data_IF_323059467552
#
_entry.id   IF_323059467552
#
_cell.length_a   1.000
_cell.length_b   1.000
_cell.length_c   1.000
_cell.angle_alpha   90.00
_cell.angle_beta   90.00
_cell.angle_gamma   90.00
#
_symmetry.space_group_name_H-M   'P 1'
#
loop_
_entity.id
_entity.type
_entity.pdbx_description
1 polymer ?
#
# COMPACT_ATOMS: atom_id res chain seq x y z
N UNK A 1 22.60 0.99 -11.83
CA UNK A 1 21.94 1.66 -10.73
C UNK A 1 21.72 3.18 -10.88
N UNK A 2 22.60 3.51 -10.68
CA UNK A 2 22.81 4.81 -10.50
C UNK A 2 21.70 6.11 -11.38
N UNK A 3 22.51 5.48 -13.06
CA UNK A 3 21.34 6.25 -14.24
C UNK A 3 19.37 5.63 -13.60
N UNK A 4 19.18 4.63 -13.49
CA UNK A 4 17.77 4.35 -13.33
C UNK A 4 17.31 5.07 -12.09
N UNK A 5 17.92 5.21 -10.96
CA UNK A 5 17.50 6.53 -9.31
C UNK A 5 17.49 7.97 -10.17
N UNK A 6 18.27 7.89 -11.13
CA UNK A 6 18.15 10.08 -11.36
C UNK A 6 16.96 9.60 -12.70
N UNK A 7 16.80 8.81 -13.24
CA UNK A 7 15.40 8.82 -13.94
C UNK A 7 14.22 8.23 -13.30
N UNK A 8 14.59 7.69 -12.04
CA UNK A 8 12.74 8.05 -11.46
C UNK A 8 12.97 8.97 -10.53
N UNK A 9 14.00 9.83 -10.09
CA UNK A 9 14.05 10.93 -9.52
C UNK A 9 13.30 11.99 -10.76
N UNK A 10 13.74 12.33 -12.15
CA UNK A 10 13.10 12.97 -12.98
C UNK A 10 11.67 12.55 -13.30
N UNK A 11 11.21 11.58 -13.28
CA UNK A 11 9.76 11.13 -13.92
C UNK A 11 9.04 10.68 -12.75
N UNK A 12 9.21 10.75 -11.23
CA UNK A 12 8.52 9.90 -10.24
C UNK A 12 8.64 9.02 -9.50
N UNK A 13 8.78 8.51 -8.52
CA UNK A 13 8.72 7.24 -7.88
C UNK A 13 7.44 6.45 -8.81
N UNK A 14 6.02 7.00 -8.48
CA UNK A 14 5.27 6.54 -8.76
C UNK A 14 5.14 5.93 -10.23
N UNK A 15 5.44 6.77 -11.25
CA UNK A 15 5.30 6.02 -12.59
C UNK A 15 6.11 5.45 -13.08
N UNK A 16 7.70 5.87 -12.78
CA UNK A 16 8.94 5.56 -12.99
C UNK A 16 8.97 3.74 -13.51
N UNK A 17 8.99 3.43 -14.38
CA UNK A 17 8.93 1.42 -14.59
C UNK A 17 10.57 1.24 -14.57
N UNK A 18 10.82 0.00 -13.84
CA UNK A 18 12.42 -0.20 -14.60
C UNK A 18 12.05 -1.23 -15.39
N UNK A 19 13.43 -1.37 -16.48
CA UNK A 19 13.43 -2.46 -17.21
C UNK A 19 12.91 -3.45 -16.96
N UNK A 20 12.13 -4.40 -17.78
CA UNK A 20 11.91 -5.41 -17.03
C UNK A 20 10.50 -5.62 -15.60
N UNK A 21 10.73 -4.28 -15.30
CA UNK A 21 10.14 -4.21 -13.70
C UNK A 21 8.67 -3.60 -14.03
N UNK A 22 7.87 -3.68 -12.59
CA UNK A 22 7.07 -2.63 -12.37
C UNK A 22 7.04 -1.18 -11.82
N UNK A 23 6.09 -0.54 -12.39
CA UNK A 23 6.08 1.02 -11.73
C UNK A 23 5.09 0.70 -10.46
N UNK A 24 5.70 1.54 -9.19
CA UNK A 24 4.36 1.75 -8.12
C UNK A 24 2.68 1.57 -8.69
N UNK A 25 2.67 2.52 -9.60
CA UNK A 25 1.24 2.17 -10.70
C UNK A 25 0.98 0.76 -11.30
N UNK A 26 1.84 0.22 -11.33
CA UNK A 26 1.32 -1.40 -11.67
C UNK A 26 0.80 -2.39 -10.25
N UNK A 27 1.93 -2.00 -9.30
CA UNK A 27 1.43 -2.55 -7.89
C UNK A 27 -0.17 -1.94 -6.99
N UNK A 28 -0.34 -0.74 -7.89
CA UNK A 28 -1.01 0.22 -7.03
C UNK A 28 -2.73 -0.62 -7.46
N UNK A 29 -2.59 -1.00 -8.61
CA UNK A 29 -4.09 -2.26 -9.25
C UNK A 29 -4.25 -3.52 -8.25
N UNK A 30 -2.98 -3.98 -8.20
CA UNK A 30 -2.58 -5.13 -7.58
C UNK A 30 -3.41 -4.96 -6.57
N UNK A 31 -2.99 -4.00 -5.37
CA UNK A 31 -3.51 -3.44 -4.33
C UNK A 31 -5.05 -2.93 -4.04
N UNK A 32 -5.20 -2.89 -5.13
CA UNK A 32 -6.95 -2.32 -5.47
C UNK A 32 -7.81 -3.68 -5.53
N UNK A 33 -7.36 -4.79 -6.36
CA UNK A 33 -7.54 -6.51 -6.57
C UNK A 33 -7.84 -6.47 -5.21
N UNK A 34 -6.57 -6.40 -4.28
CA UNK A 34 -6.25 -7.21 -3.13
C UNK A 34 -7.47 -6.71 -2.51
N UNK A 35 -7.29 -4.96 -1.50
CA UNK A 35 -8.27 -4.54 -0.66
C UNK A 35 -9.83 -5.33 -0.93
N UNK A 36 -10.05 -5.35 -2.70
CA UNK A 36 -11.63 -5.82 -2.97
C UNK A 36 -12.18 -6.76 -2.53
N UNK A 37 -10.88 -7.98 -2.39
CA UNK A 37 -10.78 -9.55 -2.19
C UNK A 37 -11.06 -9.40 -0.91
N UNK A 38 -10.47 -8.81 0.13
CA UNK A 38 -9.86 -8.59 1.25
C UNK A 38 -11.59 -8.26 2.60
N UNK A 39 -11.60 -6.69 1.54
CA UNK A 39 -13.65 -5.88 2.06
C UNK A 39 -14.52 -7.69 1.51
N UNK A 40 -14.60 -7.80 0.71
CA UNK A 40 -15.50 -9.13 0.77
C UNK A 40 -15.13 -10.34 1.45
N UNK A 41 -14.05 -10.75 1.40
CA UNK A 41 -13.90 -11.69 2.57
C UNK A 41 -14.41 -11.36 3.94
N UNK A 42 -14.12 -10.36 4.19
CA UNK A 42 -14.31 -9.95 5.53
C UNK A 42 -16.25 -9.66 5.79
N UNK A 43 -16.62 -9.20 4.95
CA UNK A 43 -18.22 -9.11 4.66
C UNK A 43 -18.94 -10.64 4.77
N UNK A 44 -18.31 -11.00 4.53
CA UNK A 44 -18.86 -13.08 4.20
C UNK A 44 -18.42 -13.93 5.25
N UNK A 45 -17.29 -13.15 5.96
CA UNK A 45 -17.06 -13.94 7.39
C UNK A 45 -16.09 -15.19 7.30
N UNK A 46 -15.39 -15.07 6.36
CA UNK A 46 -14.64 -16.27 5.48
C UNK A 46 -13.09 -16.27 6.56
N UNK A 47 -13.37 -15.21 7.48
CA UNK A 47 -12.23 -14.96 8.56
C UNK A 47 -12.38 -15.81 9.89
N UNK A 48 -13.78 -16.43 10.04
CA UNK A 48 -14.35 -16.61 10.92
C UNK A 48 -14.28 -16.05 11.99
N UNK A 49 -14.53 -14.92 12.64
CA UNK A 49 -14.40 -13.59 13.30
C UNK A 49 -15.73 -14.00 14.12
N UNK A 50 -15.56 -13.43 15.34
CA UNK A 50 -16.88 -13.17 16.30
C UNK A 50 -17.05 -11.80 15.59
N UNK A 51 -18.52 -11.95 15.13
CA UNK A 51 -19.00 -9.99 14.58
C UNK A 51 -19.40 -9.33 16.46
N UNK A 52 -19.48 -9.88 17.17
CA UNK A 52 -19.34 -8.86 18.40
C UNK A 52 -18.27 -8.01 18.75
N UNK A 53 -17.07 -8.90 18.06
CA UNK A 53 -15.42 -8.58 18.23
C UNK A 53 -15.02 -7.84 17.24
N UNK A 54 -13.94 -6.67 17.70
CA UNK A 54 -13.44 -5.80 16.54
C UNK A 54 -12.86 -6.63 15.88
N UNK A 55 -12.37 -6.37 14.73
CA UNK A 55 -11.64 -7.05 14.07
C UNK A 55 -10.25 -6.30 13.36
N UNK A 56 -9.02 -6.77 14.33
CA UNK A 56 -8.02 -5.96 13.86
C UNK A 56 -7.31 -7.31 13.05
N UNK A 57 -6.48 -6.54 11.59
CA UNK A 57 -5.55 -7.45 10.71
C UNK A 57 -4.23 -6.75 10.70
N UNK A 58 -3.00 -7.75 10.50
CA UNK A 58 -1.61 -7.59 10.22
C UNK A 58 -1.45 -7.84 8.96
N UNK A 59 -1.04 -6.97 8.55
CA UNK A 59 -0.46 -7.54 6.73
C UNK A 59 0.97 -7.03 6.75
N UNK A 60 1.42 -7.91 6.34
CA UNK A 60 3.31 -8.08 6.32
C UNK A 60 3.50 -7.99 4.67
N UNK A 61 4.18 -7.11 4.40
CA UNK A 61 4.77 -6.46 3.33
C UNK A 61 6.07 -5.66 3.16
N UNK A 62 6.17 -5.16 1.49
CA UNK A 62 7.59 -4.62 1.43
C UNK A 62 7.66 -2.84 1.62
N UNK A 63 8.22 -2.15 1.92
CA UNK A 63 8.07 -1.07 1.69
C UNK A 63 7.56 0.04 0.92
N UNK A 64 7.52 -0.15 -0.58
CA UNK A 64 7.05 0.57 -1.75
C UNK A 64 5.65 0.13 -1.63
N UNK A 65 5.22 -1.35 -1.26
CA UNK A 65 3.73 -2.21 -1.22
C UNK A 65 2.88 -1.53 -0.08
N UNK A 66 4.03 -1.75 1.02
CA UNK A 66 2.61 -0.53 2.55
C UNK A 66 2.64 0.83 1.74
N UNK A 67 3.26 1.66 0.82
CA UNK A 67 3.14 2.98 0.59
C UNK A 67 1.91 2.99 -0.02
N UNK A 68 2.02 2.58 -1.26
CA UNK A 68 0.74 1.92 -2.21
C UNK A 68 -0.63 1.51 -1.84
N UNK A 69 -0.50 0.96 -0.36
CA UNK A 69 -1.77 0.37 0.35
C UNK A 69 -2.15 1.39 1.15
N UNK A 70 -1.19 2.06 1.46
CA UNK A 70 -1.69 3.42 2.34
C UNK A 70 -2.30 4.25 1.34
N UNK A 71 -1.55 4.69 0.55
CA UNK A 71 -2.28 5.58 -1.07
C UNK A 71 -3.74 5.19 -1.26
N UNK A 72 -4.14 3.92 -1.73
CA UNK A 72 -5.27 3.35 -1.88
C UNK A 72 -5.80 3.29 -0.85
N UNK A 73 -5.92 3.04 0.46
CA UNK A 73 -6.59 3.04 1.65
C UNK A 73 -7.18 4.70 1.94
N UNK A 74 -6.26 5.54 1.89
CA UNK A 74 -6.76 6.89 2.02
C UNK A 74 -6.97 7.65 0.94
N UNK A 75 -7.37 7.17 -0.37
CA UNK A 75 -7.71 7.58 -1.53
C UNK A 75 -6.72 9.00 -2.58
N UNK A 76 -5.47 8.75 -1.82
CA UNK A 76 -4.05 9.85 -1.89
C UNK A 76 -3.86 10.54 -3.17
N UNK A 77 -3.66 11.14 -3.75
CA UNK A 77 -2.87 11.57 -5.03
C UNK A 77 -1.47 11.16 -5.18
N UNK A 78 -1.27 11.13 -6.12
CA UNK A 78 0.30 11.23 -6.35
C UNK A 78 1.71 11.57 -5.56
N UNK A 79 0.96 13.26 -5.48
CA UNK A 79 1.79 13.84 -4.62
C UNK A 79 1.86 13.36 -3.84
N UNK A 80 0.85 13.46 -2.56
CA UNK A 80 0.84 13.26 -1.40
C UNK A 80 2.02 11.42 -1.69
N UNK A 81 1.38 10.49 -1.96
CA UNK A 81 2.30 9.41 -1.87
C UNK A 81 3.90 9.42 -2.32
N UNK A 82 4.57 10.70 -3.30
CA UNK A 82 5.94 10.88 -3.03
C UNK A 82 6.31 11.14 -2.15
N UNK A 83 5.41 12.16 -1.43
CA UNK A 83 6.22 12.85 -0.10
C UNK A 83 6.55 11.56 1.04
N UNK A 84 5.99 10.62 0.71
CA UNK A 84 6.06 9.76 1.77
C UNK A 84 7.45 8.69 1.33
N UNK A 85 8.25 8.17 2.88
CA UNK A 85 9.15 7.63 2.63
C UNK A 85 8.69 5.92 2.74
N UNK A 86 9.67 4.89 2.62
CA UNK A 86 9.48 3.38 3.06
C UNK A 86 9.97 3.22 4.69
N UNK A 87 9.00 2.75 5.04
CA UNK A 87 9.31 2.13 5.94
C UNK A 87 10.28 1.52 6.64
N UNK A 88 11.35 1.65 7.77
CA UNK A 88 12.72 0.69 7.76
C UNK A 88 12.31 0.03 7.81
N UNK A 89 13.17 -1.44 8.47
CA UNK A 89 13.24 -3.02 8.24
C UNK A 89 12.67 -3.57 9.80
N UNK A 90 11.77 -4.01 9.23
CA UNK A 90 10.92 -4.48 10.75
C UNK A 90 9.75 -3.06 11.38
N UNK A 91 9.93 -2.15 10.21
CA UNK A 91 9.38 -1.09 10.99
C UNK A 91 7.56 -1.34 10.97
N UNK A 92 7.14 -0.50 11.62
CA UNK A 92 5.49 -0.84 11.35
C UNK A 92 4.72 0.22 11.62
N UNK A 93 3.42 0.70 10.74
CA UNK A 93 2.64 1.92 10.81
C UNK A 93 1.06 1.03 11.30
N UNK A 94 0.52 1.69 12.66
CA UNK A 94 -0.55 1.62 12.90
C UNK A 94 -1.71 2.23 12.40
N UNK A 95 -2.90 2.11 11.71
CA UNK A 95 -4.16 2.42 10.93
C UNK A 95 -5.27 2.26 12.12
N UNK A 96 -5.46 3.57 13.16
CA UNK A 96 -6.35 2.97 13.77
C UNK A 96 -7.31 4.41 13.47
N UNK A 97 -8.81 3.83 13.95
CA UNK A 97 -9.75 4.75 14.15
C UNK A 97 -9.73 6.39 14.81
N UNK A 98 -9.40 7.52 14.98
CA UNK A 98 -9.28 7.96 16.06
C UNK A 98 -10.71 8.48 16.48
N UNK A 99 -11.17 8.15 17.28
CA UNK A 99 -12.74 8.44 18.20
C UNK A 99 -11.81 10.19 18.96
N UNK A 100 -12.79 11.10 18.57
CA UNK A 100 -13.11 12.31 19.54
C UNK A 100 -14.45 13.04 19.39
#
# INVERSE_FOLDING_TARGET
MKAIKETRERFGRFFCRFPEGESAFDVYDRISNFLESLWRDIDINMLHHDRSDDLNLIIVSHGLAIRVFLMKWFKWMVEQFEYLNNVGNCEFRVMQLRWW
#
